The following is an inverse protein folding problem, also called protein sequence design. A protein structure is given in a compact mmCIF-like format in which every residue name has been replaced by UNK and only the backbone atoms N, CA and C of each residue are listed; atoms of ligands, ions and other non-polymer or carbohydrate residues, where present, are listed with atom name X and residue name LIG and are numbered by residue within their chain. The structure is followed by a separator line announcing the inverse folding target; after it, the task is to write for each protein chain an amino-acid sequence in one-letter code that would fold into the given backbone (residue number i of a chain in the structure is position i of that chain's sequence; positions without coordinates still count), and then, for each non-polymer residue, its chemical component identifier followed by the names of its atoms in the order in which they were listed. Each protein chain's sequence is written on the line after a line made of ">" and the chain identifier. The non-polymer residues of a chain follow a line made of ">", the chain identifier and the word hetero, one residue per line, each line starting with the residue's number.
data_IF_484833384325
#
_entry.id   IF_484833384325
#
_cell.length_a   1.000
_cell.length_b   1.000
_cell.length_c   1.000
_cell.angle_alpha   90.00
_cell.angle_beta   90.00
_cell.angle_gamma   90.00
#
_symmetry.space_group_name_H-M   'P 1'
#
loop_
_entity.id
_entity.type
_entity.pdbx_description
1 polymer ?
#
# COMPACT_ATOMS: atom_id res chain seq x y z
N UNK A 1 -8.28 2.65 30.46
CA UNK A 1 -7.31 3.04 29.06
C UNK A 1 -7.78 5.25 28.46
N UNK A 2 -7.25 5.58 28.92
CA UNK A 2 -7.14 7.02 28.58
C UNK A 2 -6.77 7.25 27.43
N UNK A 3 -8.13 7.75 26.69
CA UNK A 3 -7.79 8.43 24.94
C UNK A 3 -7.14 8.93 24.97
N UNK A 4 -6.01 8.59 24.37
CA UNK A 4 -4.95 8.75 24.03
C UNK A 4 -5.06 10.66 23.24
N UNK A 5 -6.04 10.17 22.41
CA UNK A 5 -6.29 11.34 21.40
C UNK A 5 -6.67 12.19 21.81
N UNK A 6 -7.82 12.01 22.56
CA UNK A 6 -8.78 13.27 23.64
C UNK A 6 -7.25 14.19 24.61
N UNK A 7 -6.42 13.04 25.32
CA UNK A 7 -5.54 13.92 25.99
C UNK A 7 -4.11 14.58 25.11
N UNK A 8 -4.14 14.34 23.55
CA UNK A 8 -3.27 14.93 22.26
C UNK A 8 -4.26 16.04 22.38
N UNK A 9 -5.30 16.13 21.45
CA UNK A 9 -6.11 17.14 20.67
C UNK A 9 -6.53 18.18 22.18
N UNK A 10 -7.03 18.05 23.17
CA UNK A 10 -8.10 19.17 23.84
C UNK A 10 -6.67 20.11 24.31
N UNK A 11 -5.72 20.08 24.47
CA UNK A 11 -5.00 20.99 24.89
C UNK A 11 -4.88 21.98 23.38
N UNK A 12 -4.35 21.44 22.73
CA UNK A 12 -4.27 21.86 21.34
C UNK A 12 -5.88 22.61 21.05
N UNK A 13 -6.45 22.21 20.73
CA UNK A 13 -8.34 23.05 21.16
C UNK A 13 -8.50 23.90 21.87
N UNK A 14 -7.80 23.91 23.27
CA UNK A 14 -7.72 25.18 24.24
C UNK A 14 -7.27 26.10 23.87
N UNK A 15 -5.73 25.88 23.21
CA UNK A 15 -4.48 26.90 22.64
C UNK A 15 -5.53 28.08 21.94
N UNK A 16 -6.03 26.83 20.68
CA UNK A 16 -6.54 28.09 19.41
C UNK A 16 -8.01 28.97 19.83
N UNK A 17 -8.32 28.26 20.99
CA UNK A 17 -10.10 28.83 21.24
C UNK A 17 -8.95 30.34 21.92
N UNK A 18 -8.29 29.79 22.99
CA UNK A 18 -7.73 30.90 23.85
C UNK A 18 -6.84 32.39 23.32
N UNK A 19 -6.22 31.70 22.31
CA UNK A 19 -5.10 32.63 21.81
C UNK A 19 -4.29 32.01 22.19
N UNK A 20 -3.83 31.51 23.22
CA UNK A 20 -2.71 31.51 24.11
C UNK A 20 -1.92 30.52 23.72
N UNK A 21 -0.27 30.58 24.19
CA UNK A 21 0.43 29.88 23.78
C UNK A 21 1.02 30.38 22.16
N UNK A 22 2.01 28.99 20.97
CA UNK A 22 1.88 29.15 19.96
C UNK A 22 1.02 27.89 19.32
N UNK A 23 -0.56 28.12 19.09
CA UNK A 23 -1.38 27.14 18.65
C UNK A 23 -1.13 26.88 17.31
N UNK A 24 -1.14 25.58 16.27
CA UNK A 24 -1.27 25.78 14.54
C UNK A 24 -2.30 26.70 14.24
N UNK A 25 -1.85 27.37 13.49
CA UNK A 25 -2.86 28.67 13.02
C UNK A 25 -3.50 28.10 11.54
N UNK A 26 -3.17 26.95 11.32
CA UNK A 26 -3.43 26.67 9.96
C UNK A 26 -3.76 24.88 9.84
N UNK A 27 -4.42 24.55 8.75
CA UNK A 27 -4.20 23.27 8.34
C UNK A 27 -2.49 22.44 8.41
N UNK A 28 -2.23 22.80 7.86
CA UNK A 28 -0.93 22.34 7.27
C UNK A 28 -0.04 22.26 8.77
N UNK A 29 0.22 23.47 9.52
CA UNK A 29 0.54 23.20 10.88
C UNK A 29 -0.03 21.96 12.05
N UNK A 30 -1.07 21.87 12.19
CA UNK A 30 -2.36 20.91 12.56
C UNK A 30 -1.44 19.40 12.07
N UNK A 31 -1.52 19.63 10.76
CA UNK A 31 -1.52 18.03 10.26
C UNK A 31 -0.10 17.97 10.76
N UNK A 32 0.83 18.68 10.71
CA UNK A 32 1.95 18.50 10.96
C UNK A 32 2.40 17.53 12.50
N UNK A 33 1.60 18.44 13.40
CA UNK A 33 1.41 18.08 14.77
C UNK A 33 0.80 16.73 15.07
N UNK A 34 0.29 16.74 13.91
CA UNK A 34 -1.02 15.31 14.09
C UNK A 34 -0.01 14.37 13.53
N UNK A 35 0.76 13.71 12.42
CA UNK A 35 1.92 13.49 12.11
C UNK A 35 3.16 13.06 13.04
N UNK A 36 3.41 14.03 13.83
CA UNK A 36 3.98 13.80 15.05
C UNK A 36 3.85 13.01 15.94
N UNK A 37 2.58 13.52 16.18
CA UNK A 37 1.98 12.58 17.74
C UNK A 37 1.48 10.87 17.11
N UNK A 38 1.66 10.68 16.10
CA UNK A 38 0.95 9.30 15.53
C UNK A 38 1.37 8.60 14.38
N UNK A 39 2.23 9.37 13.73
CA UNK A 39 3.02 8.72 12.20
C UNK A 39 4.20 7.76 13.02
N UNK A 40 4.11 6.64 12.61
CA UNK A 40 5.19 5.29 12.97
C UNK A 40 6.40 5.78 11.63
N UNK A 41 7.80 6.23 12.35
CA UNK A 41 8.87 6.79 11.51
C UNK A 41 9.08 5.81 10.84
N UNK A 42 8.95 4.06 11.38
CA UNK A 42 9.84 3.21 10.79
C UNK A 42 8.15 2.44 9.89
N UNK A 43 7.40 3.04 9.19
CA UNK A 43 6.06 2.81 9.00
C UNK A 43 6.54 2.54 7.08
N UNK A 44 7.73 3.26 6.74
CA UNK A 44 7.53 2.59 5.22
C UNK A 44 9.20 1.18 5.06
N UNK A 45 10.07 0.91 6.39
CA UNK A 45 10.47 -0.10 6.40
C UNK A 45 9.84 -1.29 6.96
N UNK A 46 8.90 -1.59 8.08
CA UNK A 46 7.54 -2.01 8.18
C UNK A 46 6.61 -2.55 7.32
N UNK A 47 6.36 -1.77 5.99
CA UNK A 47 5.76 -1.97 5.18
C UNK A 47 7.05 -2.98 3.76
N UNK A 48 7.81 -2.75 3.84
CA UNK A 48 8.64 -3.17 2.92
C UNK A 48 8.89 -4.92 3.75
N UNK A 49 8.89 -4.65 4.77
CA UNK A 49 9.16 -6.40 5.34
C UNK A 49 7.31 -7.37 5.43
N UNK A 50 6.42 -6.70 5.25
CA UNK A 50 5.35 -6.86 5.49
C UNK A 50 4.99 -7.62 3.98
N UNK A 51 4.62 -6.68 2.84
CA UNK A 51 5.17 -6.86 1.53
C UNK A 51 5.84 -8.00 0.40
N UNK A 52 7.40 -7.89 1.81
CA UNK A 52 7.97 -8.74 1.33
C UNK A 52 7.71 -10.55 2.00
N UNK A 53 7.14 -10.54 2.79
CA UNK A 53 6.79 -11.17 3.62
C UNK A 53 5.36 -11.86 3.15
N UNK A 54 4.56 -11.24 2.38
CA UNK A 54 2.86 -11.55 2.01
C UNK A 54 2.71 -12.42 0.87
N UNK A 55 1.71 -13.23 1.05
CA UNK A 55 1.72 -14.63 0.58
C UNK A 55 0.47 -14.62 0.35
N UNK A 56 -0.32 -14.77 -0.87
CA UNK A 56 -1.93 -15.53 -0.96
C UNK A 56 -2.17 -16.10 -0.16
N UNK A 57 -3.01 -16.09 0.85
CA UNK A 57 -3.50 -17.33 1.81
C UNK A 57 -5.10 -17.65 1.50
N UNK A 58 -5.82 -16.27 1.11
CA UNK A 58 -7.24 -16.10 0.80
C UNK A 58 -7.71 -15.73 -0.22
N UNK A 59 -8.86 -14.95 -0.84
CA UNK A 59 -9.32 -14.66 -2.00
C UNK A 59 -8.01 -14.08 -2.70
N UNK A 60 -8.53 -13.67 -3.97
CA UNK A 60 -7.28 -12.85 -4.74
C UNK A 60 -7.23 -11.68 -4.29
N UNK A 61 -8.71 -11.04 -4.42
CA UNK A 61 -9.22 -9.41 -3.50
C UNK A 61 -8.48 -9.33 -2.52
N UNK A 62 -8.72 -10.06 -1.81
CA UNK A 62 -7.98 -9.90 -0.29
C UNK A 62 -6.38 -9.08 -0.50
N UNK A 63 -5.64 -10.08 -1.17
CA UNK A 63 -4.38 -9.91 -1.24
C UNK A 63 -4.16 -9.13 -2.18
N UNK A 64 -4.86 -8.82 -3.05
CA UNK A 64 -4.37 -7.70 -3.99
C UNK A 64 -4.95 -6.12 -2.96
N UNK A 65 -5.93 -5.96 -2.42
CA UNK A 65 -6.17 -5.17 -1.07
C UNK A 65 -5.07 -4.94 0.01
N UNK A 66 -4.36 -6.26 0.15
CA UNK A 66 -3.47 -5.95 1.36
C UNK A 66 -1.89 -5.89 0.29
N UNK A 67 -1.65 -5.99 -0.97
CA UNK A 67 -0.39 -5.62 -1.67
C UNK A 67 -0.75 -4.15 -1.80
N UNK A 68 -1.67 -3.49 -2.26
CA UNK A 68 -2.18 -2.36 -2.30
C UNK A 68 -2.18 -1.31 -1.24
N UNK A 69 -2.23 -1.45 -0.21
CA UNK A 69 -2.48 -0.56 1.15
C UNK A 69 -0.99 -1.08 1.07
N UNK A 70 -0.07 -1.77 1.28
CA UNK A 70 1.48 -1.97 1.59
C UNK A 70 2.33 -0.65 0.28
N UNK A 71 1.50 -1.09 -0.66
CA UNK A 71 2.37 -0.15 -1.74
C UNK A 71 2.67 1.40 -1.66
N UNK A 72 1.30 2.01 -1.12
CA UNK A 72 0.95 3.38 -0.63
C UNK A 72 1.85 3.92 0.31
N UNK A 73 2.86 3.33 0.61
CA UNK A 73 3.92 3.56 1.99
C UNK A 73 5.02 3.46 1.32
N UNK A 74 5.24 2.70 0.42
CA UNK A 74 6.59 2.50 -0.83
C UNK A 74 6.74 2.73 -1.73
N UNK A 75 7.93 3.35 -2.36
CA UNK A 75 8.24 3.94 -3.40
C UNK A 75 9.41 3.03 -4.44
N UNK A 76 8.78 2.06 -4.20
CA UNK A 76 9.19 1.04 -5.69
C UNK A 76 8.80 1.81 -7.01
N UNK A 77 10.04 0.48 -7.84
CA UNK A 77 9.52 1.13 -8.96
C UNK A 77 8.57 -0.65 -9.58
N UNK A 78 7.93 -0.13 -10.86
CA UNK A 78 6.77 -0.72 -11.63
C UNK A 78 7.33 -2.51 -11.12
N UNK A 79 8.24 -2.64 -11.94
CA UNK A 79 9.05 -4.21 -12.17
C UNK A 79 9.04 -4.51 -10.72
N UNK A 80 9.95 -3.78 -9.83
CA UNK A 80 9.92 -4.55 -8.41
C UNK A 80 8.37 -4.81 -7.87
N UNK A 81 7.90 -4.20 -8.21
CA UNK A 81 6.34 -4.31 -7.19
C UNK A 81 5.76 -5.60 -8.55
N UNK A 82 5.72 -5.25 -9.55
CA UNK A 82 5.54 -7.09 -10.64
C UNK A 82 5.94 -8.23 -9.90
N UNK A 83 7.56 -8.14 -9.94
CA UNK A 83 8.18 -9.32 -9.45
C UNK A 83 7.64 -9.59 -7.89
N UNK A 84 7.74 -8.83 -6.77
CA UNK A 84 7.08 -9.05 -5.16
C UNK A 84 5.38 -9.54 -5.41
N UNK A 85 4.72 -9.45 -6.71
CA UNK A 85 3.24 -9.39 -6.74
C UNK A 85 2.87 -11.18 -7.17
N UNK A 86 3.34 -10.96 -8.10
CA UNK A 86 3.72 -12.19 -8.72
C UNK A 86 4.50 -13.61 -8.03
N UNK A 87 5.67 -13.10 -7.35
CA UNK A 87 6.19 -13.85 -6.23
C UNK A 87 5.15 -14.21 -5.21
N UNK A 88 4.31 -13.69 -4.37
CA UNK A 88 3.38 -13.83 -3.38
C UNK A 88 1.78 -14.02 -3.67
N UNK A 89 1.69 -14.69 -5.06
CA UNK A 89 0.57 -15.19 -5.31
C UNK A 89 0.54 -16.63 -5.60
N UNK A 90 -0.94 -17.01 -4.71
CA UNK A 90 -0.77 -18.66 -4.69
C UNK A 90 -0.44 -19.37 -6.04
N UNK A 91 0.03 -20.60 -5.97
CA UNK A 91 0.67 -21.59 -6.83
C UNK A 91 -0.82 -21.66 -8.43
N UNK A 92 -2.01 -21.62 -7.24
CA UNK A 92 -2.94 -22.39 -8.70
C UNK A 92 -3.59 -20.94 -9.24
N UNK A 93 -3.11 -19.57 -9.11
CA UNK A 93 -3.14 -18.49 -9.88
C UNK A 93 -2.42 -18.55 -10.84
N UNK A 94 -1.04 -18.71 -9.97
CA UNK A 94 0.25 -18.50 -11.38
C UNK A 94 0.17 -19.88 -12.21
N UNK A 95 -0.42 -20.72 -12.36
CA UNK A 95 -0.95 -21.63 -13.15
C UNK A 95 -2.02 -21.53 -14.20
N UNK A 96 -3.06 -20.55 -13.51
CA UNK A 96 -3.83 -20.13 -14.33
C UNK A 96 -3.74 -19.10 -15.38
N UNK A 97 -2.55 -17.88 -14.55
CA UNK A 97 -2.03 -16.98 -15.56
C UNK A 97 -1.54 -17.55 -16.68
N UNK A 98 -0.30 -18.82 -16.16
CA UNK A 98 0.43 -18.96 -17.37
C UNK A 98 0.14 -19.96 -18.28
N UNK A 99 -1.37 -20.56 -17.68
CA UNK A 99 -2.21 -21.06 -19.37
C UNK A 99 -2.61 -20.30 -20.29
N UNK A 100 -3.46 -19.18 -19.46
CA UNK A 100 -4.09 -18.28 -20.41
C UNK A 100 -2.70 -17.61 -21.31
N UNK A 101 -1.93 -17.14 -20.78
CA UNK A 101 -0.85 -16.39 -21.24
C UNK A 101 -0.26 -17.67 -22.97
N UNK A 102 -0.06 -18.40 -22.34
CA UNK A 102 0.45 -19.57 -23.30
C UNK A 102 -0.29 -19.86 -24.63
N UNK A 103 -1.95 -20.01 -24.16
CA UNK A 103 -2.93 -19.88 -24.96
C UNK A 103 -2.88 -18.64 -26.26
N UNK A 104 -3.08 -17.48 -25.49
CA UNK A 104 -2.94 -16.33 -25.95
C UNK A 104 -1.48 -16.06 -27.19
N UNK A 105 -0.52 -16.63 -26.77
CA UNK A 105 0.43 -16.76 -27.68
C UNK A 105 0.64 -17.50 -28.89
N UNK A 106 0.16 -19.00 -28.30
CA UNK A 106 -0.39 -20.01 -29.64
C UNK A 106 -1.39 -19.11 -30.59
N UNK A 107 -2.59 -18.83 -30.36
CA UNK A 107 -3.30 -18.19 -31.40
C UNK A 107 -2.62 -17.03 -32.06
N UNK A 108 -1.86 -16.14 -31.45
CA UNK A 108 -0.74 -15.03 -32.52
C UNK A 108 -0.29 -15.69 -33.43
N UNK A 109 0.67 -16.73 -32.73
CA UNK A 109 1.44 -17.64 -34.13
C UNK A 109 0.36 -18.43 -35.04
N UNK A 110 -0.60 -18.69 -34.62
CA UNK A 110 -1.51 -19.29 -35.79
C UNK A 110 -1.88 -18.17 -36.79
N UNK A 111 -1.58 -16.66 -36.36
CA UNK A 111 -2.68 -16.36 -37.12
C UNK A 111 -1.32 -15.12 -38.55
N UNK A 112 -0.31 -15.51 -38.71
CA UNK A 112 0.82 -15.60 -38.75
C UNK A 112 0.61 -15.87 -40.90
N UNK A 113 -0.30 -14.99 -41.80
CA UNK A 113 -0.06 -15.22 -43.00
C UNK A 113 1.11 -16.14 -43.73
N UNK A 114 1.05 -17.47 -44.11
CA UNK A 114 2.06 -17.98 -44.95
C UNK A 114 1.94 -17.18 -46.35
N UNK A 115 2.64 -16.42 -46.77
CA UNK A 115 3.08 -15.39 -47.69
C UNK A 115 3.26 -16.54 -48.91
N UNK A 116 2.33 -16.65 -49.69
CA UNK A 116 2.61 -17.00 -51.27
C UNK A 116 3.10 -16.52 -51.89
#
# INVERSE_FOLDING_TARGET
>A
MTDQAANWALPIIGAIIKGEGNPPTNIPALTAKFKEAFANPDAKRAAARKIAALTQTSTTSEYITEFHNLMAELDWNEEAYIAQFMQGLHWKVKELLSTKTTSLTSSRLSLRPQSK
#
